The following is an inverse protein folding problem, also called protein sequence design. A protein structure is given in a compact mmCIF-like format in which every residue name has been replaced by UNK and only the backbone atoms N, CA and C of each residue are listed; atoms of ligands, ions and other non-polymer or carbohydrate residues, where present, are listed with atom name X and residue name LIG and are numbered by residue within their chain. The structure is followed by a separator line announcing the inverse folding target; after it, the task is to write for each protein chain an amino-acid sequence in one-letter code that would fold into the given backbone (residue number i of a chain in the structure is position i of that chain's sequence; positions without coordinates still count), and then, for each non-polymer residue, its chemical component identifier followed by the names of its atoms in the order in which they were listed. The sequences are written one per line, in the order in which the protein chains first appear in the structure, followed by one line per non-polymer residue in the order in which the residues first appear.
data_IF_892036670028
#
_entry.id   IF_892036670028
#
_cell.length_a   1.000
_cell.length_b   1.000
_cell.length_c   1.000
_cell.angle_alpha   90.00
_cell.angle_beta   90.00
_cell.angle_gamma   90.00
#
_symmetry.space_group_name_H-M   'P 1'
#
loop_
_entity.id
_entity.type
_entity.pdbx_description
1 polymer ?
#
# COMPACT_ATOMS: atom_id res chain seq x y z
N UNK A 1 1.28 14.36 15.06
CA UNK A 1 1.28 13.66 13.46
C UNK A 1 2.65 12.58 14.19
N UNK A 2 2.03 11.35 12.98
CA UNK A 2 2.55 10.00 13.28
C UNK A 2 3.85 9.77 12.59
N UNK A 3 4.06 11.24 11.30
CA UNK A 3 5.29 10.89 10.33
C UNK A 3 5.88 11.76 11.10
N UNK A 4 7.38 11.61 11.12
CA UNK A 4 8.74 12.74 11.71
C UNK A 4 8.45 13.65 10.38
N UNK A 5 9.47 14.76 10.33
CA UNK A 5 9.48 16.02 9.83
C UNK A 5 10.13 15.08 8.13
N UNK A 6 10.87 14.37 8.48
CA UNK A 6 11.94 14.05 7.32
C UNK A 6 10.73 13.00 6.14
N UNK A 7 10.18 11.85 6.97
CA UNK A 7 8.97 11.20 6.22
C UNK A 7 7.90 12.02 5.61
N UNK A 8 7.38 13.36 6.43
CA UNK A 8 6.16 13.88 5.91
C UNK A 8 6.56 15.05 4.61
N UNK A 9 7.99 15.76 4.41
CA UNK A 9 8.58 16.10 3.41
C UNK A 9 8.98 15.58 2.16
N UNK A 10 9.09 13.93 2.80
CA UNK A 10 9.50 13.01 1.39
C UNK A 10 7.84 12.43 0.60
N UNK A 11 7.26 12.18 1.72
CA UNK A 11 5.89 11.84 0.98
C UNK A 11 4.98 13.24 0.25
N UNK A 12 5.37 14.12 0.48
CA UNK A 12 4.80 15.58 -0.42
C UNK A 12 5.51 15.46 -1.48
N UNK A 13 7.05 15.45 -0.95
CA UNK A 13 7.50 15.36 -2.28
C UNK A 13 7.61 14.29 -3.46
N UNK A 14 6.57 13.29 -3.23
CA UNK A 14 5.92 11.88 -3.97
C UNK A 14 4.51 11.92 -4.53
N UNK A 15 4.29 12.66 -3.78
CA UNK A 15 2.91 12.76 -4.00
C UNK A 15 2.64 13.78 -5.01
N UNK A 16 1.83 13.01 -6.26
CA UNK A 16 1.20 14.29 -7.66
C UNK A 16 0.65 15.11 -7.34
N UNK A 17 0.79 16.39 -7.58
CA UNK A 17 -0.02 17.62 -7.53
C UNK A 17 -1.90 17.80 -7.33
N UNK A 18 -2.47 17.00 -7.77
CA UNK A 18 -3.56 16.33 -7.72
C UNK A 18 -4.20 16.24 -5.99
N UNK A 19 -3.15 15.33 -5.81
CA UNK A 19 -3.40 14.17 -4.57
C UNK A 19 -3.29 15.57 -3.20
N UNK A 20 -3.33 17.10 -3.77
CA UNK A 20 -3.22 18.46 -2.54
C UNK A 20 -2.76 17.62 -0.93
N UNK A 21 -1.11 16.89 -1.18
CA UNK A 21 -0.43 16.38 -0.13
C UNK A 21 -1.53 15.70 1.18
N UNK A 22 -2.45 14.94 0.21
CA UNK A 22 -3.50 14.31 1.18
C UNK A 22 -3.04 12.75 0.50
N UNK A 23 -2.44 11.67 1.33
CA UNK A 23 -1.81 10.54 0.98
C UNK A 23 -3.25 9.78 1.17
N UNK A 24 -4.39 10.29 2.24
CA UNK A 24 -5.33 9.00 2.04
C UNK A 24 -5.82 9.24 0.57
N UNK A 25 -5.89 10.05 -0.05
CA UNK A 25 -6.74 10.35 -1.67
C UNK A 25 -5.96 9.30 -2.64
N UNK A 26 -4.71 8.00 -2.09
CA UNK A 26 -4.48 7.67 -3.15
C UNK A 26 -3.85 6.20 -2.50
N UNK A 27 -4.55 5.94 -1.38
CA UNK A 27 -4.15 4.96 -1.16
C UNK A 27 -5.03 3.57 -1.42
N UNK A 28 -5.90 3.74 -2.14
CA UNK A 28 -7.05 2.59 -2.68
C UNK A 28 -6.47 2.44 -4.23
N UNK A 29 -5.42 3.18 -4.75
CA UNK A 29 -4.73 3.15 -6.21
C UNK A 29 -4.00 1.64 -6.32
N UNK A 30 -3.40 1.15 -5.71
CA UNK A 30 -3.00 -0.07 -5.62
C UNK A 30 -4.40 -1.32 -6.25
N UNK A 31 -5.60 -1.06 -5.36
CA UNK A 31 -6.68 -1.87 -5.62
C UNK A 31 -7.18 -1.61 -7.15
N UNK A 32 -7.28 -0.64 -7.53
CA UNK A 32 -7.58 -0.25 -8.52
C UNK A 32 -6.66 -0.63 -9.92
N UNK A 33 -5.23 -0.61 -9.53
CA UNK A 33 -4.58 -0.99 -11.02
C UNK A 33 -4.40 -2.61 -11.11
N UNK A 34 -4.54 -3.23 -9.82
CA UNK A 34 -4.28 -4.85 -9.94
C UNK A 34 -4.72 -5.61 -10.77
N UNK A 35 -5.65 -5.03 -11.31
CA UNK A 35 -6.48 -6.03 -12.68
C UNK A 35 -5.98 -5.52 -13.74
N UNK A 36 -4.85 -4.55 -13.86
CA UNK A 36 -4.03 -4.35 -15.03
C UNK A 36 -2.63 -4.28 -15.07
N UNK A 37 -2.21 -4.27 -13.47
CA UNK A 37 -1.10 -5.01 -13.04
C UNK A 37 -1.09 -6.54 -12.69
N UNK A 38 -1.41 -7.02 -12.91
CA UNK A 38 -1.63 -9.14 -12.49
C UNK A 38 -1.06 -9.47 -12.12
N UNK A 39 0.64 -8.95 -11.66
CA UNK A 39 1.13 -9.69 -11.19
C UNK A 39 1.05 -8.90 -9.54
N UNK A 40 0.65 -7.51 -9.59
CA UNK A 40 0.49 -7.21 -8.20
C UNK A 40 -0.78 -8.00 -7.11
N UNK A 41 -1.82 -8.42 -8.01
CA UNK A 41 -2.30 -9.28 -7.04
C UNK A 41 -2.60 -9.62 -5.60
N UNK A 42 -1.44 -10.60 -6.27
CA UNK A 42 -1.10 -12.01 -4.93
C UNK A 42 -0.20 -11.47 -3.97
N UNK A 43 -0.13 -10.06 -4.13
CA UNK A 43 0.68 -8.56 -2.97
C UNK A 43 -0.09 -8.62 -1.61
N UNK A 44 -1.66 -8.32 -2.12
CA UNK A 44 -2.84 -7.87 -1.14
C UNK A 44 -3.24 -8.84 0.13
N UNK A 45 -2.64 -10.27 0.37
CA UNK A 45 -2.81 -10.95 0.91
C UNK A 45 -2.25 -12.03 0.88
N UNK A 46 -2.17 -12.76 2.08
CA UNK A 46 -1.48 -13.82 2.35
C UNK A 46 -2.68 -15.04 2.69
N UNK A 47 -2.01 -16.07 2.03
CA UNK A 47 -3.31 -17.02 2.17
C UNK A 47 -2.46 -18.57 2.92
N UNK A 48 -3.27 -18.29 4.58
CA UNK A 48 -2.84 -20.01 4.90
C UNK A 48 -3.39 -21.20 4.89
N UNK A 49 -2.74 -21.98 4.97
CA UNK A 49 -3.66 -23.60 5.20
C UNK A 49 -5.03 -23.57 5.79
N UNK A 50 -5.67 -24.24 5.64
CA UNK A 50 -6.87 -24.52 6.68
C UNK A 50 -6.27 -24.68 8.14
N UNK A 51 -6.73 -24.56 9.15
CA UNK A 51 -6.74 -24.80 10.83
C UNK A 51 -5.51 -24.82 11.01
N UNK A 52 -4.40 -24.31 10.23
CA UNK A 52 -3.10 -24.16 11.04
C UNK A 52 -2.83 -23.11 11.59
N UNK A 53 -3.56 -21.99 11.49
CA UNK A 53 -3.97 -20.48 12.75
C UNK A 53 -2.21 -19.88 12.75
N UNK A 54 -1.85 -20.04 12.26
CA UNK A 54 0.01 -19.55 12.05
C UNK A 54 0.31 -19.50 10.79
N UNK A 55 1.45 -18.15 10.48
CA UNK A 55 1.54 -18.01 9.30
C UNK A 55 3.42 -18.26 9.39
N UNK A 56 3.66 -18.87 8.10
CA UNK A 56 5.65 -19.05 8.04
C UNK A 56 5.33 -17.91 6.75
N UNK A 57 6.74 -17.56 6.58
CA UNK A 57 7.11 -17.23 5.84
C UNK A 57 8.59 -17.89 4.46
N UNK A 58 9.05 -18.69 5.21
CA UNK A 58 10.19 -19.25 4.98
C UNK A 58 9.89 -20.40 4.05
#
# INVERSE_FOLDING_TARGET
ARLNQKAASAVKDLLPDYADNNLASLCSWADEIKSRLRWSSPLHYVDTPDFQCSYAYD
#
